data_IF_370785773148
#
_entry.id   IF_370785773148
#
_cell.length_a   1.000
_cell.length_b   1.000
_cell.length_c   1.000
_cell.angle_alpha   90.00
_cell.angle_beta   90.00
_cell.angle_gamma   90.00
#
_symmetry.space_group_name_H-M   'P 1'
#
loop_
_entity.id
_entity.type
_entity.pdbx_description
1 polymer ?
#
# COMPACT_ATOMS: atom_id res chain seq x y z
N UNK A 1 -7.81 7.63 4.23
CA UNK A 1 -6.73 6.80 3.67
C UNK A 1 -6.63 5.99 2.84
N UNK A 2 -6.02 5.75 2.05
CA UNK A 2 -5.81 4.73 0.93
C UNK A 2 -4.28 3.81 1.04
N UNK A 3 -4.84 2.68 0.52
CA UNK A 3 -3.57 1.93 0.66
C UNK A 3 -2.89 1.16 -0.53
N UNK A 4 -2.09 1.38 -0.70
CA UNK A 4 -0.66 1.35 -1.69
C UNK A 4 -0.64 -0.42 -1.69
N UNK A 5 -0.64 -1.28 -2.60
CA UNK A 5 -0.59 -2.26 -2.83
C UNK A 5 0.51 -2.49 -3.87
N UNK A 6 1.84 -2.85 -3.54
CA UNK A 6 3.02 -3.80 -5.12
C UNK A 6 2.32 -4.51 -4.79
N UNK A 7 2.30 -5.63 -6.43
CA UNK A 7 2.09 -7.03 -6.21
C UNK A 7 2.40 -7.53 -7.64
N UNK A 8 2.41 -8.74 -7.85
CA UNK A 8 3.31 -9.55 -8.98
C UNK A 8 2.27 -8.77 -10.29
N UNK A 9 2.94 -8.40 -11.50
CA UNK A 9 2.31 -7.88 -12.54
C UNK A 9 1.55 -9.07 -13.29
N UNK A 10 0.02 -8.02 -13.75
CA UNK A 10 -0.73 -8.44 -14.71
C UNK A 10 -1.14 -8.32 -15.60
N UNK A 11 -1.17 -8.26 -16.68
CA UNK A 11 -2.23 -7.40 -18.28
C UNK A 11 -3.60 -7.78 -18.03
N UNK A 12 -3.67 -6.69 -18.48
CA UNK A 12 -5.21 -6.27 -18.48
C UNK A 12 -5.13 -5.39 -19.93
N UNK A 13 -6.62 -5.65 -20.41
CA UNK A 13 -6.93 -5.28 -21.95
C UNK A 13 -6.72 -3.84 -21.54
N UNK A 14 -7.12 -3.02 -21.13
CA UNK A 14 -7.71 -1.57 -20.37
C UNK A 14 -6.43 -0.94 -20.48
N UNK A 15 -5.23 -1.33 -20.13
CA UNK A 15 -4.37 -0.91 -19.55
C UNK A 15 -2.98 -1.38 -20.49
N UNK A 16 -2.22 -0.21 -21.28
CA UNK A 16 -0.87 -0.64 -22.33
C UNK A 16 -0.02 -1.17 -21.66
N UNK A 17 0.67 -1.07 -20.36
CA UNK A 17 1.46 -1.82 -19.51
C UNK A 17 1.04 -3.05 -18.57
N UNK A 18 1.48 -3.81 -18.03
CA UNK A 18 1.73 -4.53 -16.96
C UNK A 18 0.72 -3.69 -16.08
N UNK A 19 0.25 -3.90 -14.94
CA UNK A 19 -0.19 -3.47 -13.43
C UNK A 19 0.57 -4.40 -12.81
N UNK A 20 1.02 -3.56 -11.39
CA UNK A 20 1.43 -4.41 -10.72
C UNK A 20 1.84 -3.62 -8.84
N UNK A 21 1.00 -2.29 -9.42
CA UNK A 21 0.31 -1.92 -8.31
C UNK A 21 -0.91 -1.67 -8.11
N UNK A 22 -1.85 -1.57 -7.23
CA UNK A 22 -3.44 -0.97 -6.30
C UNK A 22 -3.38 -0.15 -5.38
N UNK A 23 -3.62 0.66 -5.61
CA UNK A 23 -4.62 1.93 -4.37
C UNK A 23 -6.06 1.66 -4.55
N UNK A 24 -6.26 1.15 -2.63
CA UNK A 24 -7.55 1.32 -2.81
C UNK A 24 -8.08 2.04 -1.55
N UNK A 25 -9.40 2.28 -1.36
CA UNK A 25 -9.41 2.90 0.10
C UNK A 25 -9.39 2.10 1.62
N UNK A 26 -9.06 2.71 2.15
CA UNK A 26 -8.44 1.65 3.37
C UNK A 26 -9.34 0.89 4.26
N UNK A 27 -10.43 1.61 4.08
CA UNK A 27 -11.58 0.48 4.52
C UNK A 27 -12.24 -0.44 3.93
N UNK A 28 -11.58 -0.62 2.55
CA UNK A 28 -11.84 -1.62 1.48
C UNK A 28 -10.90 -3.12 2.28
N UNK A 29 -9.97 -2.94 3.48
CA UNK A 29 -9.45 -3.88 3.85
C UNK A 29 -10.50 -4.56 5.26
N UNK A 30 -11.62 -3.94 5.31
CA UNK A 30 -12.78 -4.33 5.79
C UNK A 30 -13.52 -5.15 5.41
N UNK A 31 -13.48 -5.59 3.80
CA UNK A 31 -14.32 -6.59 3.11
C UNK A 31 -14.42 -7.70 3.30
N UNK A 32 -15.54 -8.54 3.43
CA UNK A 32 -15.17 -9.86 4.22
C UNK A 32 -15.19 -11.06 3.41
N UNK A 33 -14.67 -10.65 1.91
CA UNK A 33 -13.56 -11.43 1.22
C UNK A 33 -12.72 -11.80 1.96
N UNK A 34 -12.12 -10.63 2.14
CA UNK A 34 -10.39 -10.47 2.82
C UNK A 34 -10.31 -11.29 3.90
N UNK A 35 -9.31 -12.15 4.13
CA UNK A 35 -9.07 -12.60 5.19
C UNK A 35 -8.80 -11.80 6.45
N UNK A 36 -9.64 -11.72 7.56
CA UNK A 36 -10.40 -11.44 8.54
C UNK A 36 -10.18 -12.63 9.93
N UNK A 37 -9.28 -11.90 11.15
CA UNK A 37 -9.16 -10.51 11.50
C UNK A 37 -7.95 -9.83 10.51
N UNK A 38 -6.92 -10.31 10.01
CA UNK A 38 -5.70 -9.24 9.06
C UNK A 38 -6.10 -8.18 8.48
N UNK A 39 -7.23 -8.64 7.54
CA UNK A 39 -7.70 -6.89 6.51
C UNK A 39 -8.29 -6.34 7.89
N UNK A 40 -8.44 -6.14 8.46
CA UNK A 40 -9.06 -5.64 9.93
C UNK A 40 -7.72 -5.01 10.63
N UNK A 41 -6.99 -5.74 11.25
CA UNK A 41 -6.08 -5.20 11.98
C UNK A 41 -5.09 -4.68 11.04
N UNK A 42 -4.62 -4.59 9.46
CA UNK A 42 -3.91 -3.77 8.97
C UNK A 42 -4.59 -2.71 8.60
N UNK A 43 -6.23 -2.33 8.51
CA UNK A 43 -6.85 -1.29 8.44
C UNK A 43 -6.75 -0.20 9.52
N UNK A 44 -6.71 -1.13 10.35
CA UNK A 44 -6.39 -0.23 11.87
C UNK A 44 -5.12 0.21 11.84
N UNK A 45 -3.75 -0.59 11.40
CA UNK A 45 -2.49 -0.39 11.06
C UNK A 45 -2.67 1.46 10.16
N UNK A 46 -3.09 1.43 9.14
CA UNK A 46 -3.21 1.82 8.28
C UNK A 46 -3.97 3.73 8.86
N UNK A 47 -4.85 3.64 9.65
CA UNK A 47 -5.55 4.65 10.37
C UNK A 47 -5.32 5.18 11.74
N UNK A 48 -5.00 4.42 12.53
CA UNK A 48 -4.27 4.05 14.20
C UNK A 48 -2.69 4.76 14.22
N UNK A 49 -2.04 4.37 13.42
CA UNK A 49 -0.72 4.91 13.44
C UNK A 49 -0.49 6.34 13.36
N UNK A 50 1.22 6.37 14.18
CA UNK A 50 1.38 8.08 14.18
C UNK A 50 1.26 8.84 12.49
N UNK A 51 1.21 10.23 12.51
CA UNK A 51 1.42 10.54 11.09
C UNK A 51 -0.14 10.48 10.23
N UNK A 52 -0.87 9.62 10.48
CA UNK A 52 -1.70 9.89 9.24
C UNK A 52 -2.84 10.59 9.51
N UNK A 53 -3.12 11.30 8.22
CA UNK A 53 -3.98 12.26 7.81
C UNK A 53 -5.03 11.89 6.83
N UNK A 54 -6.29 12.16 6.89
CA UNK A 54 -7.44 12.07 5.82
C UNK A 54 -6.64 12.22 4.66
N UNK A 55 -6.31 11.16 3.32
CA UNK A 55 -6.22 11.59 2.35
C UNK A 55 -4.98 10.92 2.06
N UNK A 56 -4.23 10.43 2.61
CA UNK A 56 -3.16 9.94 2.60
C UNK A 56 -2.79 8.78 1.97
N UNK A 57 -2.03 8.58 1.00
CA UNK A 57 -1.92 7.26 0.44
C UNK A 57 -0.47 6.28 1.43
N UNK A 58 -0.80 5.15 1.87
CA UNK A 58 0.15 4.95 2.55
C UNK A 58 0.84 3.16 1.69
N UNK A 59 2.23 3.28 1.51
CA UNK A 59 2.56 2.28 0.60
C UNK A 59 2.45 1.17 1.88
N UNK A 60 2.10 -0.54 1.31
CA UNK A 60 2.34 -1.39 2.37
C UNK A 60 3.98 -1.69 2.66
N UNK A 61 5.13 -1.40 1.88
CA UNK A 61 6.32 -0.93 2.17
C UNK A 61 6.47 -0.14 3.59
N UNK A 62 5.63 0.89 3.67
CA UNK A 62 5.72 1.69 4.94
C UNK A 62 5.26 1.21 6.28
N UNK A 63 3.78 0.31 6.05
CA UNK A 63 3.68 -0.72 7.29
C UNK A 63 4.70 -1.30 7.73
N UNK A 64 5.36 -1.97 6.77
CA UNK A 64 6.61 -3.14 6.89
C UNK A 64 7.99 -2.23 7.74
N UNK A 65 7.88 -0.73 7.35
CA UNK A 65 8.78 -0.39 8.02
C UNK A 65 8.25 0.02 9.20
N UNK A 66 7.13 0.28 9.68
CA UNK A 66 6.72 0.76 11.18
C UNK A 66 6.05 -0.28 11.75
N UNK A 67 6.44 -1.65 11.18
CA UNK A 67 6.33 -2.93 11.90
C UNK A 67 7.28 -3.61 12.34
N UNK A 68 8.28 -2.55 12.42
CA UNK A 68 10.01 -3.27 12.58
C UNK A 68 10.81 -3.87 11.71
N UNK A 69 10.46 -2.90 10.53
CA UNK A 69 11.13 -4.00 9.12
C UNK A 69 10.49 -5.32 8.47
N UNK A 70 9.40 -5.13 9.25
CA UNK A 70 7.84 -6.76 8.96
C UNK A 70 8.39 -7.64 10.21
N UNK A 71 9.01 -7.33 11.24
CA UNK A 71 9.04 -8.62 12.44
C UNK A 71 8.36 -8.64 13.28
N UNK A 72 7.07 -7.28 12.82
CA UNK A 72 6.16 -7.61 13.91
C UNK A 72 4.41 -7.68 13.70
N UNK A 73 4.71 -8.34 11.58
CA UNK A 73 3.43 -8.73 11.07
C UNK A 73 2.92 -9.82 11.61
N UNK A 74 3.59 -10.95 12.19
CA UNK A 74 2.68 -11.93 13.07
C UNK A 74 1.69 -11.64 13.79
N UNK A 75 1.97 -10.16 14.63
CA UNK A 75 1.11 -9.85 15.20
C UNK A 75 0.02 -9.05 14.79
N UNK A 76 0.01 -8.94 13.43
CA UNK A 76 -1.18 -8.06 12.76
C UNK A 76 -1.46 -9.04 11.63
N UNK A 77 -1.42 -10.18 11.29
CA UNK A 77 -1.71 -11.15 10.50
C UNK A 77 -0.88 -11.65 8.98
N UNK A 78 -1.26 -12.22 7.65
CA UNK A 78 -0.86 -12.54 6.83
C UNK A 78 -1.17 -11.34 5.46
N UNK A 79 -0.10 -10.29 5.40
CA UNK A 79 -0.14 -9.39 4.72
C UNK A 79 -0.25 -9.76 3.30
N UNK A 80 0.28 -10.90 3.02
CA UNK A 80 0.37 -10.31 1.42
C UNK A 80 -0.69 -11.74 1.14
N UNK A 81 -1.60 -12.36 1.70
CA UNK A 81 -2.97 -12.95 1.42
C UNK A 81 -3.93 -11.81 1.66
N UNK A 82 -3.69 -10.74 2.39
CA UNK A 82 -5.10 -9.49 2.18
C UNK A 82 -4.47 -8.76 0.88
N UNK A 83 -3.24 -8.57 0.81
CA UNK A 83 -2.46 -7.82 -1.00
C UNK A 83 -3.56 -8.73 -2.17
N UNK A 84 -2.79 -9.85 -1.76
CA UNK A 84 -3.72 -10.46 -2.84
C UNK A 84 -4.77 -10.60 -3.15
N UNK A 85 -5.89 -11.00 -1.82
CA UNK A 85 -6.99 -10.39 -1.75
C UNK A 85 -7.74 -9.10 -2.45
N UNK A 86 -7.05 -7.66 -1.71
CA UNK A 86 -7.27 -6.74 -2.42
C UNK A 86 -7.21 -6.66 -4.23
N UNK A 87 -6.13 -6.88 -4.96
CA UNK A 87 -5.64 -7.53 -5.92
C UNK A 87 -7.17 -8.26 -6.59
N UNK A 88 -7.63 -9.37 -5.80
CA UNK A 88 -8.70 -10.34 -6.84
C UNK A 88 -10.13 -8.92 -6.26
N UNK A 89 -10.32 -8.25 -5.24
CA UNK A 89 -11.16 -7.52 -5.27
C UNK A 89 -11.68 -6.77 -6.21
N UNK A 90 -10.17 -5.67 -6.25
CA UNK A 90 -10.14 -4.78 -7.83
C UNK A 90 -10.29 -5.52 -8.90
N UNK A 91 -10.21 -6.65 -8.80
CA UNK A 91 -10.05 -6.85 -10.82
C UNK A 91 -11.78 -7.82 -11.01
N UNK A 92 -12.38 -7.99 -9.51
CA UNK A 92 -13.48 -8.22 -9.82
C UNK A 92 -14.74 -6.91 -9.47
N UNK A 93 -13.98 -5.66 -9.54
CA UNK A 93 -15.22 -4.40 -9.25
C UNK A 93 -15.95 -4.28 -8.07
N UNK A 94 -15.47 -5.10 -7.00
CA UNK A 94 -16.01 -5.39 -5.63
C UNK A 94 -15.76 -4.03 -4.54
N UNK A 95 -14.45 -3.36 -5.17
CA UNK A 95 -14.75 -2.20 -4.52
C UNK A 95 -13.98 -1.26 -5.75
N UNK A 96 -13.48 0.57 -5.34
CA UNK A 96 -13.52 1.12 -6.29
C UNK A 96 -12.07 1.08 -6.04
N UNK A 97 -10.91 0.80 -7.52
CA UNK A 97 -9.82 1.08 -7.37
C UNK A 97 -8.82 1.35 -8.20
N UNK A 98 -7.54 2.05 -8.18
CA UNK A 98 -6.90 2.44 -8.88
C UNK A 98 -5.87 1.82 -9.18
N UNK A 99 -5.77 0.84 -9.93
CA UNK A 99 -4.73 -0.18 -11.00
C UNK A 99 -3.85 1.11 -11.22
N UNK A 100 -2.03 0.21 -11.38
CA UNK A 100 -1.03 1.37 -11.90
C UNK A 100 -0.15 0.48 -12.39
N UNK A 101 0.26 0.59 -13.30
CA UNK A 101 1.77 0.34 -13.88
C UNK A 101 2.92 1.47 -13.96
N UNK A 102 3.62 0.84 -12.27
CA UNK A 102 4.58 1.47 -12.34
C UNK A 102 5.79 1.20 -13.05
N UNK A 103 6.53 2.78 -13.41
CA UNK A 103 7.85 2.47 -13.78
C UNK A 103 8.96 2.09 -12.68
N UNK A 104 9.79 1.80 -13.02
CA UNK A 104 11.12 0.96 -12.20
C UNK A 104 11.56 1.82 -11.71
N UNK A 105 11.56 2.43 -11.52
CA UNK A 105 11.82 4.08 -10.39
C UNK A 105 11.12 4.06 -9.04
N UNK A 106 9.42 3.89 -9.55
CA UNK A 106 8.26 3.98 -8.84
C UNK A 106 8.49 2.51 -7.83
N UNK A 107 8.38 1.46 -8.72
CA UNK A 107 8.74 0.10 -8.20
C UNK A 107 9.94 0.51 -7.23
N UNK A 108 10.87 0.39 -7.75
CA UNK A 108 12.13 0.42 -6.26
C UNK A 108 11.67 0.93 -5.35
N UNK A 109 11.05 2.46 -5.20
CA UNK A 109 11.11 3.76 -4.47
C UNK A 109 9.74 2.95 -2.88
N UNK A 110 9.00 2.88 -3.72
CA UNK A 110 7.67 2.55 -3.19
C UNK A 110 7.64 0.85 -2.62
N UNK A 111 8.27 0.19 -3.28
CA UNK A 111 8.27 -1.03 -2.84
C UNK A 111 9.02 -1.73 -1.51
N UNK A 112 10.14 -0.69 -1.29
CA UNK A 112 10.99 -0.71 -0.10
C UNK A 112 10.80 0.29 1.23
N UNK A 113 11.70 0.33 1.85
CA UNK A 113 11.31 0.97 3.39
C UNK A 113 11.61 2.45 3.07
N UNK A 114 11.32 3.36 3.57
CA UNK A 114 11.29 4.72 3.26
C UNK A 114 12.37 5.36 3.45
N UNK A 115 14.05 4.67 3.97
CA UNK A 115 14.77 5.90 4.00
C UNK A 115 16.00 4.62 2.92
N UNK A 116 15.33 3.48 2.67
CA UNK A 116 16.11 2.90 1.78
C UNK A 116 16.83 3.30 0.34
N UNK A 117 18.37 3.37 0.05
CA UNK A 117 18.71 4.51 -1.48
C UNK A 117 19.20 2.69 -2.48
N UNK A 118 18.25 2.52 -3.52
CA UNK A 118 18.14 1.59 -4.37
C UNK A 118 18.55 2.35 -5.99
N UNK A 119 19.48 1.65 -6.24
CA UNK A 119 20.05 1.32 -7.39
C UNK A 119 19.36 0.88 -8.32
N UNK A 120 18.63 1.45 -9.68
CA UNK A 120 18.05 0.68 -10.47
C UNK A 120 18.96 0.53 -11.86
N UNK A 121 19.43 -0.42 -12.47
CA UNK A 121 19.62 -0.60 -13.85
C UNK A 121 18.81 -0.35 -14.60
N UNK A 122 19.48 0.32 -16.11
CA UNK A 122 18.34 0.54 -17.06
C UNK A 122 19.27 -0.24 -18.27
N UNK A 123 18.28 -0.83 -19.01
CA UNK A 123 18.69 -1.60 -20.23
C UNK A 123 19.87 -0.38 -21.13
N UNK A 124 19.75 0.86 -21.56
CA UNK A 124 20.12 1.92 -22.53
C UNK A 124 20.63 3.38 -21.70
N UNK A 125 21.35 2.87 -20.53
CA UNK A 125 21.80 3.95 -19.94
C UNK A 125 22.55 3.27 -18.48
N UNK A 126 23.65 4.56 -17.61
CA UNK A 126 24.10 4.16 -16.53
C UNK A 126 23.30 3.72 -15.03
N UNK A 127 23.29 3.39 -14.19
CA UNK A 127 22.36 2.77 -13.15
C UNK A 127 22.29 4.25 -12.44
N UNK A 128 21.17 4.27 -12.31
CA UNK A 128 20.86 5.55 -10.72
C UNK A 128 20.59 5.06 -9.74
N UNK A 129 20.80 5.89 -8.77
CA UNK A 129 20.37 6.00 -7.51
C UNK A 129 19.33 6.69 -7.23
N UNK A 130 18.14 5.90 -6.30
CA UNK A 130 17.09 6.91 -5.63
C UNK A 130 17.11 6.46 -4.03
N UNK A 131 16.61 7.88 -3.73
CA UNK A 131 16.34 7.31 -1.95
C UNK A 131 15.07 8.16 -1.57
N UNK A 132 15.13 8.64 -0.28
CA UNK A 132 13.90 9.15 0.44
C UNK A 132 12.76 10.03 0.08
N UNK A 133 13.54 10.95 -0.42
CA UNK A 133 13.33 12.35 -1.76
C UNK A 133 12.47 11.83 -2.89
N UNK A 134 12.80 10.93 -3.38
CA UNK A 134 12.13 10.41 -4.43
C UNK A 134 11.40 9.66 -4.01
N UNK A 135 11.18 8.83 -3.26
CA UNK A 135 10.04 8.12 -2.38
C UNK A 135 8.91 9.02 -2.49
N UNK A 136 9.37 10.22 -1.63
CA UNK A 136 8.03 11.04 -1.03
C UNK A 136 7.33 11.74 -2.10
N UNK A 137 7.95 12.11 -3.45
CA UNK A 137 7.58 12.46 -4.53
C UNK A 137 6.73 11.26 -4.99
N UNK A 138 7.07 10.49 -5.37
CA UNK A 138 6.25 9.42 -6.07
C UNK A 138 5.16 9.50 -4.79
N UNK A 139 4.91 9.24 -3.81
CA UNK A 139 3.86 9.50 -2.85
C UNK A 139 2.84 10.41 -2.98
N UNK A 140 3.54 12.01 -3.09
CA UNK A 140 3.07 12.63 -3.14
C UNK A 140 2.62 12.70 -4.55
N UNK A 141 2.94 12.24 -5.89
CA UNK A 141 1.90 11.96 -7.05
C UNK A 141 1.01 11.68 -6.92
N UNK A 142 1.11 10.06 -6.38
CA UNK A 142 -0.22 9.21 -6.16
C UNK A 142 -1.27 9.93 -4.74
N UNK A 143 -0.94 10.76 -4.36
CA UNK A 143 -2.13 11.42 -3.35
C UNK A 143 -3.06 12.49 -4.35
N UNK A 144 -1.95 12.94 -5.10
CA UNK A 144 -2.28 13.87 -6.17
C UNK A 144 -3.61 13.11 -7.02
N UNK A 145 -3.26 11.97 -7.44
CA UNK A 145 -3.77 11.37 -8.46
C UNK A 145 -5.29 10.74 -7.40
N UNK A 146 -5.05 10.49 -6.09
CA UNK A 146 -6.45 10.06 -5.43
C UNK A 146 -7.22 11.18 -4.86
N UNK A 147 -6.46 12.52 -4.99
CA UNK A 147 -7.38 13.36 -4.65
C UNK A 147 -8.29 13.80 -5.81
N UNK A 148 -7.50 14.03 -7.01
CA UNK A 148 -8.60 13.78 -8.35
C UNK A 148 -9.38 13.17 -8.17
N UNK A 149 -9.03 11.60 -8.46
CA UNK A 149 -10.37 10.71 -8.62
C UNK A 149 -11.57 11.08 -7.55
N UNK A 150 -11.33 11.38 -5.89
CA UNK A 150 -12.05 11.43 -5.22
C UNK A 150 -13.08 12.96 -5.00
N UNK A 151 -12.48 13.93 -5.71
CA UNK A 151 -12.90 15.37 -6.42
C UNK A 151 -13.94 14.99 -7.38
N UNK A 152 -14.38 13.53 -8.34
CA UNK A 152 -15.27 13.05 -8.97
C UNK A 152 -16.01 12.18 -8.31
N UNK A 153 -16.29 12.31 -7.12
CA UNK A 153 -16.77 11.27 -6.12
C UNK A 153 -16.21 10.14 -5.50
N UNK A 154 -16.61 9.76 -3.91
CA UNK A 154 -15.90 9.06 -3.26
C UNK A 154 -15.27 7.81 -3.67
N UNK A 155 -14.26 7.19 -3.02
CA UNK A 155 -14.07 5.56 -3.68
C UNK A 155 -14.96 4.96 -2.54
N UNK A 156 -15.62 4.12 -3.09
CA UNK A 156 -16.62 3.00 -2.99
C UNK A 156 -15.07 2.08 -2.46
N UNK A 157 -15.62 1.65 -0.99
CA UNK A 157 -14.88 0.64 -0.15
C UNK A 157 -15.54 -0.84 -0.66
N UNK A 158 -16.75 -1.13 -1.06
CA UNK A 158 -17.05 -2.27 -1.40
C UNK A 158 -18.36 -2.30 -0.09
N UNK A 159 -18.96 -3.57 -0.36
CA UNK A 159 -20.46 -3.20 1.05
C UNK A 159 -20.29 -4.44 1.76
N UNK A 160 -21.22 -4.64 2.74
CA UNK A 160 -21.14 -5.13 3.77
C UNK A 160 -19.59 -5.55 4.34
N UNK A 161 -18.98 -4.09 4.85
CA UNK A 161 -17.79 -4.15 5.67
C UNK A 161 -18.29 -4.68 6.70
N UNK A 162 -16.88 -5.46 6.98
CA UNK A 162 -17.04 -5.64 8.90
C UNK A 162 -16.46 -4.71 10.00
N UNK A 163 -16.72 -4.66 10.73
CA UNK A 163 -16.00 -3.78 12.31
C UNK A 163 -14.63 -3.87 12.33
N UNK A 164 -14.06 -2.97 12.44
CA UNK A 164 -12.37 -3.27 12.71
C UNK A 164 -12.32 -3.83 14.11
N UNK A 165 -10.99 -5.33 14.01
CA UNK A 165 -11.22 -5.91 15.28
C UNK A 165 -10.71 -5.05 16.51
N UNK A 166 -11.30 -5.00 17.39
CA UNK A 166 -10.90 -4.53 19.16
C UNK A 166 -9.79 -4.58 19.63
N UNK A 167 -9.32 -6.03 19.32
CA UNK A 167 -8.03 -6.32 19.61
C UNK A 167 -6.91 -6.42 18.55
N UNK A 168 -5.67 -6.31 19.12
CA UNK A 168 -5.27 -5.63 20.46
C UNK A 168 -5.63 -4.40 20.56
N UNK A 169 -5.94 -4.02 21.94
CA UNK A 169 -5.96 -2.81 22.47
C UNK A 169 -5.18 -1.50 21.88
N UNK A 170 -3.84 -1.95 22.08
CA UNK A 170 -2.63 -0.67 21.16
C UNK A 170 -2.03 -2.33 19.92
N UNK A 171 -1.91 -1.43 19.16
CA UNK A 171 -1.22 -2.20 17.90
C UNK A 171 0.16 -1.52 17.70
N UNK A 172 0.45 -2.80 17.57
CA UNK A 172 2.31 -3.05 17.39
C UNK A 172 2.72 -1.71 16.53
N UNK A 173 3.55 -0.48 17.18
CA UNK A 173 3.67 0.62 16.21
C UNK A 173 5.80 0.28 16.92
N UNK A 174 6.22 0.38 15.75
CA UNK A 174 8.21 0.16 15.79
C UNK A 174 8.25 0.52 14.54
N UNK A 175 8.86 1.66 14.29
CA UNK A 175 9.74 2.17 13.04
C UNK A 175 11.31 1.27 13.23
N UNK A 176 11.67 1.03 12.24
CA UNK A 176 12.43 0.25 12.13
C UNK A 176 13.93 1.35 11.81
N UNK A 177 14.94 0.81 13.30
CA UNK A 177 15.75 1.53 13.29
C UNK A 177 17.00 1.06 12.79
N UNK A 178 17.27 2.17 11.43
CA UNK A 178 18.20 1.87 10.81
C UNK A 178 19.74 2.25 11.58
N UNK A 179 20.35 2.30 12.42
CA UNK A 179 21.25 2.92 13.44
C UNK A 179 22.20 1.35 13.55
N UNK A 180 21.04 0.41 13.70
CA UNK A 180 21.73 -1.05 14.06
C UNK A 180 22.74 -1.98 13.46
N UNK A 181 23.14 -1.44 12.25
CA UNK A 181 23.58 -1.96 11.14
C UNK A 181 25.22 -1.74 10.92
#
# INVERSE_FOLDING_TARGET
MHFLALHEPYSAPEHPVPINATIVHARTLLHPRLPQPDGGLMFRCLTEFPGRFPGCVVPLSTLTYELDGGALWPAIGDWERVADGVVLLSRQRLCDAMPLGLGPRATAVLGNGPYTNHTVYYVDGPPQTYGSEDRQAEIAAMTEHVKNFVARGPFRPGQGLTLPPREPEVLPYRPYDYSTR
#
